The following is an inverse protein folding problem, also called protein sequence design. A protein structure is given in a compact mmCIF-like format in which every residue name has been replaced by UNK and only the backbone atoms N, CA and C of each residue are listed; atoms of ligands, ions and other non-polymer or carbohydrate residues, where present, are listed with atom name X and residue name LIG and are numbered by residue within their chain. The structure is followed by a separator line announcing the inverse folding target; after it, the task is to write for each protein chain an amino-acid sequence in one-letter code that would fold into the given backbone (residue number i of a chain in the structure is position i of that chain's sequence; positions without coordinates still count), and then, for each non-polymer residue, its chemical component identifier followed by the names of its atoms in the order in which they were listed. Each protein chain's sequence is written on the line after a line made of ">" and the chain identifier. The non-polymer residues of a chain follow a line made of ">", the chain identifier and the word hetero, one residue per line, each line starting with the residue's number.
data_IF_908903139899
#
_entry.id   IF_908903139899
#
_cell.length_a   1.000
_cell.length_b   1.000
_cell.length_c   1.000
_cell.angle_alpha   90.00
_cell.angle_beta   90.00
_cell.angle_gamma   90.00
#
_symmetry.space_group_name_H-M   'P 1'
#
loop_
_entity.id
_entity.type
_entity.pdbx_description
1 polymer ?
#
# COMPACT_ATOMS: atom_id res chain seq x y z
N UNK A 1 -38.72 6.70 26.79
CA UNK A 1 -37.82 6.35 26.76
C UNK A 1 -37.46 5.19 25.39
N UNK A 2 -38.59 5.69 24.25
CA UNK A 2 -38.22 4.97 22.76
C UNK A 2 -37.66 5.79 21.88
N UNK A 3 -37.53 7.24 22.11
CA UNK A 3 -37.34 8.03 21.17
C UNK A 3 -35.96 7.90 20.93
N UNK A 4 -35.43 7.61 22.07
CA UNK A 4 -33.47 7.51 21.59
C UNK A 4 -33.00 6.19 20.57
N UNK A 5 -34.00 5.45 20.60
CA UNK A 5 -33.61 4.17 19.87
C UNK A 5 -34.51 4.52 18.38
N UNK A 6 -35.20 5.74 18.08
CA UNK A 6 -35.70 6.13 16.57
C UNK A 6 -34.79 7.38 16.14
N UNK A 7 -34.25 8.05 16.98
CA UNK A 7 -33.55 9.16 16.93
C UNK A 7 -31.98 7.89 16.42
N UNK A 8 -31.58 6.88 17.15
CA UNK A 8 -30.20 6.29 16.41
C UNK A 8 -30.59 5.67 15.42
N UNK A 9 -31.78 4.98 15.25
CA UNK A 9 -31.75 4.18 14.20
C UNK A 9 -32.31 5.37 12.80
N UNK A 10 -32.75 6.17 12.88
CA UNK A 10 -32.80 6.98 11.83
C UNK A 10 -31.43 8.17 11.70
N UNK A 11 -30.96 8.49 12.41
CA UNK A 11 -29.51 8.63 12.04
C UNK A 11 -28.17 7.65 11.57
N UNK A 12 -28.37 6.59 12.21
CA UNK A 12 -27.60 5.01 11.41
C UNK A 12 -28.45 4.83 10.15
N UNK A 13 -29.38 5.19 9.72
CA UNK A 13 -30.52 4.90 8.31
C UNK A 13 -29.54 5.71 7.61
N UNK A 14 -30.06 7.04 7.60
CA UNK A 14 -29.50 8.33 6.83
C UNK A 14 -27.75 8.30 6.63
N UNK A 15 -26.75 7.75 7.89
CA UNK A 15 -25.41 7.63 7.61
C UNK A 15 -25.11 6.18 7.34
N UNK A 16 -25.95 5.39 6.94
CA UNK A 16 -25.80 3.78 7.01
C UNK A 16 -24.99 3.46 5.62
N UNK A 17 -25.18 4.28 4.72
CA UNK A 17 -23.94 4.07 3.46
C UNK A 17 -22.27 4.14 3.93
N UNK A 18 -22.53 5.37 4.68
CA UNK A 18 -21.29 5.07 5.33
C UNK A 18 -20.70 4.10 6.27
N UNK A 19 -21.21 3.64 6.81
CA UNK A 19 -21.10 2.32 7.95
C UNK A 19 -20.80 1.16 7.07
N UNK A 20 -21.93 1.00 5.85
CA UNK A 20 -21.15 0.45 5.22
C UNK A 20 -19.68 0.21 4.74
N UNK A 21 -18.89 1.24 4.53
CA UNK A 21 -17.74 1.07 3.67
C UNK A 21 -17.26 1.15 4.87
N UNK A 22 -17.30 1.72 6.02
CA UNK A 22 -16.09 1.40 7.46
C UNK A 22 -16.66 -0.15 7.65
N UNK A 23 -17.46 -0.66 7.41
CA UNK A 23 -17.22 -2.43 7.99
C UNK A 23 -16.56 -3.01 6.63
N UNK A 24 -16.37 -2.61 5.36
CA UNK A 24 -15.93 -3.67 4.03
C UNK A 24 -14.22 -3.00 4.50
N UNK A 25 -14.29 -1.75 5.12
CA UNK A 25 -12.35 -1.53 5.28
C UNK A 25 -12.14 -2.12 6.49
N UNK A 26 -12.76 -2.95 7.47
CA UNK A 26 -12.71 -3.41 8.21
C UNK A 26 -12.57 -5.18 8.12
N UNK A 27 -13.34 -5.79 7.16
CA UNK A 27 -12.88 -6.93 6.23
C UNK A 27 -11.68 -6.93 5.50
N UNK A 28 -11.32 -6.32 5.14
CA UNK A 28 -10.62 -5.74 4.17
C UNK A 28 -8.98 -5.68 4.96
N UNK A 29 -9.09 -4.62 5.89
CA UNK A 29 -7.74 -5.32 7.43
C UNK A 29 -7.91 -6.16 7.71
N UNK A 30 -8.31 -6.70 8.13
CA UNK A 30 -8.83 -8.22 9.15
C UNK A 30 -8.25 -8.92 7.92
N UNK A 31 -8.94 -9.27 6.51
CA UNK A 31 -8.34 -10.15 5.60
C UNK A 31 -6.66 -10.15 5.58
N UNK A 32 -5.94 -9.08 5.29
CA UNK A 32 -4.75 -8.51 5.58
C UNK A 32 -4.08 -9.05 6.42
N UNK A 33 -4.43 -8.62 8.01
CA UNK A 33 -3.75 -9.29 8.63
C UNK A 33 -3.81 -10.86 9.43
N UNK A 34 -5.31 -11.11 9.20
CA UNK A 34 -5.64 -12.66 10.12
C UNK A 34 -5.30 -13.89 8.74
N UNK A 35 -4.31 -13.72 7.71
CA UNK A 35 -4.59 -14.74 6.69
C UNK A 35 -2.75 -14.93 6.69
N UNK A 36 -2.36 -16.25 6.67
CA UNK A 36 -1.15 -16.48 6.63
C UNK A 36 -0.49 -16.68 5.40
N UNK A 37 -1.35 -16.60 3.96
CA UNK A 37 -1.20 -17.15 3.18
C UNK A 37 -0.85 -15.47 2.38
N UNK A 38 0.22 -14.99 1.46
CA UNK A 38 0.31 -14.16 1.14
C UNK A 38 -0.74 -13.94 -0.10
N UNK A 39 -1.25 -14.39 -1.08
CA UNK A 39 -2.36 -14.46 -1.86
C UNK A 39 -3.57 -13.68 -1.27
N UNK A 40 -3.63 -14.41 -0.68
CA UNK A 40 -5.21 -13.85 0.79
C UNK A 40 -4.61 -12.58 1.58
N UNK A 41 -3.78 -12.28 1.29
CA UNK A 41 -3.71 -10.89 1.94
C UNK A 41 -3.24 -9.85 0.70
N UNK A 42 -3.17 -10.36 0.21
CA UNK A 42 -2.99 -9.34 -1.86
C UNK A 42 -4.42 -9.02 -1.73
N UNK A 43 -5.24 -10.18 -1.34
CA UNK A 43 -7.19 -10.11 -2.13
C UNK A 43 -7.57 -8.95 -0.76
N UNK A 44 -7.00 -9.39 0.03
CA UNK A 44 -7.39 -7.96 1.56
C UNK A 44 -7.05 -6.81 1.42
N UNK A 45 -5.54 -6.79 0.70
CA UNK A 45 -5.19 -5.28 0.46
C UNK A 45 -5.68 -4.22 -0.40
N UNK A 46 -6.16 -5.21 -1.96
CA UNK A 46 -7.10 -4.92 -2.80
C UNK A 46 -8.59 -4.79 -2.36
N UNK A 47 -9.39 -5.37 -1.80
CA UNK A 47 -10.39 -5.00 -0.71
C UNK A 47 -10.22 -3.66 0.08
N UNK A 48 -9.46 -3.85 0.78
CA UNK A 48 -9.28 -2.22 1.77
C UNK A 48 -8.83 -1.27 1.04
N UNK A 49 -8.01 -1.25 0.17
CA UNK A 49 -7.88 0.19 -1.04
C UNK A 49 -9.13 0.63 -1.89
N UNK A 50 -10.07 -0.68 -2.16
CA UNK A 50 -11.48 -0.14 -3.07
C UNK A 50 -12.11 0.23 -1.54
N UNK A 51 -11.82 -0.29 -0.26
CA UNK A 51 -13.40 0.44 0.61
C UNK A 51 -12.71 1.92 1.27
N UNK A 52 -11.33 2.03 1.27
CA UNK A 52 -11.05 3.40 1.13
C UNK A 52 -10.91 4.19 0.11
N UNK A 53 -11.47 4.26 -1.06
CA UNK A 53 -11.87 4.48 -2.35
C UNK A 53 -13.41 5.10 -2.26
N UNK A 54 -13.75 3.99 -1.75
CA UNK A 54 -15.46 4.23 -2.10
C UNK A 54 -16.07 4.99 -0.45
N UNK A 55 -15.10 4.85 0.80
CA UNK A 55 -15.60 6.20 1.42
C UNK A 55 -15.21 7.17 0.94
N UNK A 56 -14.10 7.45 0.31
CA UNK A 56 -13.45 9.40 0.26
C UNK A 56 -14.76 9.54 -0.92
N UNK A 57 -15.22 9.08 -1.81
CA UNK A 57 -15.93 9.18 -2.86
C UNK A 57 -17.37 9.45 -1.96
N UNK A 58 -17.69 8.83 -1.11
CA UNK A 58 -18.62 8.73 -0.06
C UNK A 58 -19.44 10.34 0.60
N UNK A 59 -17.83 10.75 0.93
CA UNK A 59 -18.10 12.19 1.34
C UNK A 59 -18.06 13.55 0.63
N UNK A 60 -17.31 13.04 -0.59
CA UNK A 60 -17.25 14.02 -1.14
C UNK A 60 -18.02 14.05 -2.60
N UNK A 61 -19.07 13.39 -2.84
CA UNK A 61 -20.44 13.64 -3.46
C UNK A 61 -21.11 14.32 -3.01
N UNK A 62 -21.74 15.71 -3.83
CA UNK A 62 -22.96 16.17 -3.29
C UNK A 62 -24.16 16.03 -4.37
N UNK A 63 -25.22 16.52 -4.22
CA UNK A 63 -26.94 15.72 -4.96
C UNK A 63 -26.77 16.74 -6.06
N UNK A 64 -27.36 15.73 -7.38
CA UNK A 64 -27.41 16.50 -8.15
C UNK A 64 -26.04 17.60 -9.31
N UNK A 65 -24.95 17.31 -8.21
CA UNK A 65 -23.70 17.56 -9.27
C UNK A 65 -23.34 17.13 -10.73
N UNK A 66 -23.15 18.04 -11.30
CA UNK A 66 -22.38 18.10 -12.89
C UNK A 66 -21.13 17.84 -12.79
N UNK A 67 -20.82 16.77 -14.24
CA UNK A 67 -19.10 17.02 -13.85
C UNK A 67 -18.08 17.66 -14.41
N UNK A 68 -17.52 18.01 -13.45
CA UNK A 68 -16.31 19.79 -13.48
C UNK A 68 -15.64 19.75 -14.40
N UNK A 69 -16.36 19.91 -15.88
CA UNK A 69 -15.59 20.32 -17.35
C UNK A 69 -16.97 21.35 -17.28
N UNK A 70 -15.66 22.69 -17.67
CA UNK A 70 -17.10 24.18 -18.42
C UNK A 70 -17.06 23.27 -19.53
N UNK A 71 -18.43 22.87 -20.26
CA UNK A 71 -19.39 23.00 -21.33
C UNK A 71 -19.52 24.75 -21.91
N UNK A 72 -18.84 24.95 -22.64
CA UNK A 72 -19.02 26.46 -23.81
C UNK A 72 -20.43 26.37 -24.25
N UNK A 73 -21.22 25.53 -24.14
CA UNK A 73 -22.10 25.55 -25.14
C UNK A 73 -23.85 26.19 -24.40
N UNK A 74 -23.33 27.48 -23.84
CA UNK A 74 -23.76 28.64 -23.66
C UNK A 74 -23.03 29.91 -23.98
N UNK A 75 -22.51 29.48 -25.23
CA UNK A 75 -21.69 30.62 -25.90
C UNK A 75 -23.05 30.90 -27.20
N UNK A 76 -23.84 31.61 -27.32
CA UNK A 76 -25.12 31.71 -28.10
C UNK A 76 -23.76 31.39 -29.62
N UNK A 77 -24.24 30.61 -30.33
CA UNK A 77 -23.95 29.87 -31.35
C UNK A 77 -23.71 31.60 -32.28
N UNK A 78 -22.67 31.44 -32.92
CA UNK A 78 -22.25 32.44 -33.84
C UNK A 78 -23.24 32.89 -35.01
N UNK A 79 -24.05 34.15 -34.10
CA UNK A 79 -24.72 34.75 -35.48
C UNK A 79 -23.91 35.77 -35.73
N UNK A 80 -23.38 35.03 -37.75
CA UNK A 80 -23.15 35.99 -38.46
C UNK A 80 -22.27 37.37 -38.13
N UNK A 81 -20.82 37.21 -38.09
CA UNK A 81 -20.45 37.90 -37.85
C UNK A 81 -20.44 38.56 -39.73
N UNK A 82 -21.23 40.15 -39.83
CA UNK A 82 -21.34 40.62 -41.03
C UNK A 82 -19.73 41.36 -41.77
N UNK A 83 -19.27 40.89 -42.15
CA UNK A 83 -17.88 41.08 -43.05
C UNK A 83 -17.81 42.21 -43.11
N UNK A 84 -17.85 43.29 -42.92
CA UNK A 84 -17.95 44.71 -42.38
C UNK A 84 -17.46 45.56 -41.54
N UNK A 85 -17.09 45.11 -40.59
CA UNK A 85 -16.98 45.40 -39.30
C UNK A 85 -15.58 44.84 -38.46
N UNK A 86 -14.57 46.13 -39.21
CA UNK A 86 -13.18 46.24 -37.95
C UNK A 86 -13.68 45.98 -36.70
N UNK A 87 -13.37 45.01 -36.13
CA UNK A 87 -13.33 45.41 -34.55
C UNK A 87 -11.54 44.57 -34.38
N UNK A 88 -11.09 45.94 -33.72
CA UNK A 88 -9.67 45.88 -32.97
C UNK A 88 -10.20 45.02 -31.81
N UNK A 89 -9.01 44.02 -31.04
CA UNK A 89 -9.02 43.88 -29.89
C UNK A 89 -10.32 43.35 -29.07
N UNK A 90 -10.82 42.06 -29.52
CA UNK A 90 -11.64 41.35 -29.27
C UNK A 90 -11.18 40.49 -27.99
N UNK A 91 -10.72 41.37 -26.50
CA UNK A 91 -10.32 40.86 -25.34
C UNK A 91 -11.66 39.69 -25.42
N UNK A 92 -11.20 38.45 -25.10
CA UNK A 92 -11.92 37.69 -24.28
C UNK A 92 -12.77 37.66 -22.99
N UNK A 93 -13.66 38.13 -23.37
CA UNK A 93 -14.74 38.71 -21.85
C UNK A 93 -14.90 37.23 -21.28
N UNK A 94 -13.92 36.60 -20.41
CA UNK A 94 -13.93 35.72 -19.68
C UNK A 94 -15.32 35.64 -18.67
N UNK A 95 -16.74 35.73 -19.25
CA UNK A 95 -17.76 35.71 -18.38
C UNK A 95 -17.72 34.77 -17.01
N UNK A 96 -17.58 35.41 -16.04
CA UNK A 96 -17.65 34.82 -14.70
C UNK A 96 -18.86 33.84 -13.90
N UNK A 97 -18.61 32.72 -14.55
CA UNK A 97 -19.81 31.90 -13.84
C UNK A 97 -20.15 32.67 -12.67
N UNK A 98 -22.07 32.41 -12.52
CA UNK A 98 -22.95 32.57 -11.82
C UNK A 98 -22.36 31.65 -10.21
N UNK A 99 -22.39 32.51 -9.40
CA UNK A 99 -22.41 31.46 -8.02
C UNK A 99 -22.79 30.03 -8.00
N UNK A 100 -24.41 30.38 -8.33
CA UNK A 100 -25.35 29.18 -8.91
C UNK A 100 -25.15 28.28 -9.65
N UNK A 101 -24.61 28.46 -10.89
CA UNK A 101 -23.77 27.78 -11.79
C UNK A 101 -22.97 26.79 -11.34
N UNK A 102 -22.04 27.45 -10.62
CA UNK A 102 -20.56 26.91 -9.55
C UNK A 102 -21.71 26.00 -8.31
N UNK A 103 -22.39 26.42 -7.86
CA UNK A 103 -22.81 25.13 -6.46
C UNK A 103 -23.57 23.73 -7.38
N UNK A 104 -23.80 23.92 -8.74
CA UNK A 104 -23.98 23.00 -9.36
C UNK A 104 -22.87 21.58 -9.74
N UNK A 105 -21.46 22.11 -9.71
CA UNK A 105 -20.43 21.65 -10.31
C UNK A 105 -19.72 20.40 -9.18
N UNK A 106 -19.69 18.98 -9.88
CA UNK A 106 -19.08 17.91 -8.75
C UNK A 106 -17.28 18.61 -8.25
N UNK A 107 -17.67 17.90 -6.77
CA UNK A 107 -16.20 18.57 -6.58
C UNK A 107 -14.56 17.84 -7.38
N UNK A 108 -13.77 19.07 -8.03
CA UNK A 108 -12.51 18.24 -8.35
C UNK A 108 -11.65 17.63 -7.94
N UNK A 109 -11.92 17.95 -6.86
CA UNK A 109 -10.56 17.63 -5.81
C UNK A 109 -11.00 15.77 -5.73
N UNK A 110 -12.33 15.48 -5.06
CA UNK A 110 -12.03 13.82 -5.15
C UNK A 110 -11.81 13.27 -6.32
N UNK A 111 -12.11 13.81 -7.28
CA UNK A 111 -12.02 12.86 -8.86
C UNK A 111 -10.85 12.85 -8.81
N UNK A 112 -9.76 13.67 -8.96
CA UNK A 112 -8.48 13.39 -8.93
C UNK A 112 -7.58 12.94 -8.31
N UNK A 113 -8.08 12.79 -7.03
CA UNK A 113 -7.10 11.59 -5.86
C UNK A 113 -7.75 10.29 -6.11
N UNK A 114 -8.84 10.16 -6.69
CA UNK A 114 -9.53 8.99 -6.72
C UNK A 114 -8.69 8.28 -8.02
N UNK A 115 -8.46 9.01 -9.20
CA UNK A 115 -7.78 8.61 -10.00
C UNK A 115 -6.28 8.14 -9.70
N UNK A 116 -5.92 9.13 -8.87
CA UNK A 116 -4.16 8.42 -8.59
C UNK A 116 -4.50 7.46 -7.60
N UNK A 117 -5.42 7.31 -6.82
CA UNK A 117 -5.78 6.15 -6.10
C UNK A 117 -5.38 4.89 -6.40
N UNK A 118 -6.69 5.21 -7.48
CA UNK A 118 -7.18 4.06 -8.67
C UNK A 118 -5.46 3.08 -9.10
N UNK A 119 -5.35 4.08 -10.05
CA UNK A 119 -3.64 3.51 -10.72
C UNK A 119 -2.47 3.17 -9.55
N UNK A 120 -2.10 3.78 -9.12
CA UNK A 120 -1.32 3.35 -7.54
C UNK A 120 -1.82 2.31 -7.02
N UNK A 121 -3.24 1.50 -6.80
CA UNK A 121 -3.90 0.40 -6.70
C UNK A 121 -3.41 -0.35 -7.41
N UNK A 122 -3.45 -0.37 -8.56
CA UNK A 122 -3.45 -1.15 -9.95
C UNK A 122 -1.89 -1.72 -9.62
N UNK A 123 -1.03 -0.53 -9.75
CA UNK A 123 0.21 -0.56 -9.65
C UNK A 123 0.80 -2.00 -8.57
N UNK A 124 0.47 -1.08 -7.44
CA UNK A 124 1.35 -1.79 -6.05
C UNK A 124 0.60 -3.38 -6.08
N UNK A 125 -0.71 -3.67 -6.88
CA UNK A 125 -1.55 -5.02 -6.48
C UNK A 125 -0.31 -6.40 -7.82
N UNK A 126 -0.08 -5.38 -8.83
CA UNK A 126 0.59 -5.97 -10.15
C UNK A 126 1.77 -6.39 -9.64
N UNK A 127 2.41 -5.42 -8.76
CA UNK A 127 3.94 -5.48 -8.20
C UNK A 127 4.16 -6.83 -7.36
N UNK A 128 3.35 -6.68 -6.47
CA UNK A 128 2.45 -7.62 -5.28
C UNK A 128 2.69 -8.87 -5.53
N UNK A 129 2.03 -8.89 -6.75
CA UNK A 129 1.79 -10.29 -7.43
C UNK A 129 2.69 -11.05 -7.97
N UNK A 130 3.83 -10.01 -8.92
CA UNK A 130 5.18 -10.41 -9.49
C UNK A 130 6.03 -10.85 -8.35
N UNK A 131 5.82 -9.97 -7.45
CA UNK A 131 6.53 -10.83 -6.15
C UNK A 131 6.33 -11.55 -6.01
N UNK A 132 5.24 -11.41 -5.37
CA UNK A 132 4.78 -13.14 -4.83
C UNK A 132 4.93 -14.13 -5.39
N UNK A 133 5.05 -14.49 -6.88
CA UNK A 133 5.43 -14.90 -8.06
C UNK A 133 6.83 -15.58 -7.94
N UNK A 134 7.76 -14.42 -8.09
CA UNK A 134 8.88 -14.74 -7.64
C UNK A 134 9.38 -15.68 -6.18
N UNK A 135 8.66 -14.91 -5.48
CA UNK A 135 9.18 -15.68 -3.87
C UNK A 135 8.53 -17.38 -4.45
N UNK A 136 7.81 -17.44 -4.84
CA UNK A 136 6.84 -19.08 -5.01
C UNK A 136 7.95 -19.58 -5.47
N UNK A 137 8.35 -18.84 -6.88
CA UNK A 137 9.36 -20.01 -7.71
C UNK A 137 11.00 -19.97 -7.06
N UNK A 138 10.86 -19.23 -5.92
CA UNK A 138 12.62 -19.26 -5.25
C UNK A 138 12.37 -20.44 -3.92
N UNK A 139 11.36 -20.11 -3.34
CA UNK A 139 11.08 -20.91 -2.01
C UNK A 139 10.38 -21.85 -2.14
N UNK A 140 9.11 -21.97 -3.38
CA UNK A 140 8.10 -23.18 -3.34
C UNK A 140 7.02 -23.27 -2.56
N UNK A 141 6.66 -22.02 -1.52
CA UNK A 141 5.58 -21.81 -1.07
C UNK A 141 5.22 -20.24 -0.97
N UNK A 142 4.06 -19.74 -0.58
CA UNK A 142 3.27 -18.71 -0.80
C UNK A 142 2.16 -18.84 1.24
N UNK A 143 2.71 -19.61 1.94
CA UNK A 143 2.61 -19.34 3.31
C UNK A 143 3.89 -19.10 3.71
N UNK A 144 3.18 -17.73 4.77
CA UNK A 144 4.07 -16.76 5.22
C UNK A 144 5.01 -17.97 6.41
N UNK A 145 4.32 -18.74 7.29
CA UNK A 145 5.02 -19.16 8.25
C UNK A 145 6.05 -20.22 7.97
N UNK A 146 5.89 -21.07 6.65
CA UNK A 146 6.89 -21.82 5.91
C UNK A 146 8.27 -20.97 5.53
N UNK A 147 7.89 -20.07 5.01
CA UNK A 147 8.70 -18.88 4.12
C UNK A 147 9.87 -18.25 5.41
N UNK A 148 8.93 -17.66 6.52
CA UNK A 148 9.72 -17.47 7.64
C UNK A 148 11.17 -18.59 8.25
N UNK A 149 10.40 -19.75 8.52
CA UNK A 149 11.41 -20.70 8.71
C UNK A 149 12.67 -21.39 7.55
N UNK A 150 12.00 -20.74 6.12
CA UNK A 150 13.53 -20.97 5.34
C UNK A 150 14.24 -19.95 5.27
N UNK A 151 13.66 -18.75 5.54
CA UNK A 151 14.76 -17.67 5.95
C UNK A 151 15.23 -17.92 7.04
N UNK A 152 14.95 -18.15 7.85
CA UNK A 152 16.09 -18.46 9.36
C UNK A 152 17.07 -19.47 9.16
N UNK A 153 16.63 -20.10 8.39
CA UNK A 153 17.71 -21.57 7.73
C UNK A 153 18.38 -21.19 7.14
N UNK A 154 18.66 -20.28 5.58
CA UNK A 154 19.38 -19.61 4.86
C UNK A 154 20.11 -18.98 5.90
N UNK A 155 19.60 -18.09 6.59
CA UNK A 155 20.42 -16.72 7.34
C UNK A 155 21.54 -17.57 8.55
N UNK A 156 20.82 -18.49 9.31
CA UNK A 156 22.26 -19.60 9.97
C UNK A 156 23.00 -19.89 9.26
N UNK A 157 22.97 -20.36 7.98
CA UNK A 157 24.36 -21.19 7.28
C UNK A 157 25.17 -19.45 7.29
N UNK A 158 24.79 -18.71 6.69
CA UNK A 158 25.28 -17.36 6.17
C UNK A 158 26.08 -16.98 7.39
N UNK A 159 25.58 -16.95 8.43
CA UNK A 159 26.13 -16.76 9.62
C UNK A 159 27.13 -17.38 10.05
N UNK A 160 27.29 -18.85 9.71
CA UNK A 160 28.24 -19.63 9.96
C UNK A 160 28.95 -19.73 9.02
N UNK A 161 29.00 -18.93 7.75
CA UNK A 161 30.30 -19.10 6.39
C UNK A 161 30.99 -17.75 6.95
N UNK A 162 30.35 -16.64 7.41
CA UNK A 162 30.91 -15.41 8.02
C UNK A 162 31.54 -15.05 8.93
N UNK A 163 31.68 -16.77 9.73
CA UNK A 163 32.93 -16.63 11.09
C UNK A 163 34.28 -16.26 10.69
N UNK A 164 34.92 -15.11 11.29
CA UNK A 164 35.97 -14.70 10.63
C UNK A 164 37.44 -15.35 10.58
N UNK A 165 37.85 -15.40 9.66
CA UNK A 165 39.17 -15.92 8.84
C UNK A 165 40.15 -15.95 10.40
N UNK A 166 40.59 -17.15 10.99
CA UNK A 166 41.16 -17.40 11.70
C UNK A 166 42.37 -16.17 11.71
N UNK A 167 42.50 -15.52 12.94
CA UNK A 167 43.96 -14.36 12.97
C UNK A 167 44.99 -15.20 12.43
N UNK A 168 45.81 -14.82 11.47
CA UNK A 168 47.33 -15.48 11.50
C UNK A 168 48.22 -15.17 12.25
N UNK A 169 48.07 -14.18 13.34
CA UNK A 169 48.48 -13.67 14.77
C UNK A 169 48.62 -14.97 15.90
N UNK A 170 47.95 -15.65 15.90
CA UNK A 170 47.53 -16.75 16.55
C UNK A 170 47.89 -18.31 16.18
N UNK A 171 49.89 -18.37 15.77
CA UNK A 171 50.50 -19.49 15.39
C UNK A 171 51.31 -19.61 16.31
N UNK A 172 51.93 -18.91 16.93
CA UNK A 172 52.79 -19.00 18.31
C UNK A 172 52.52 -18.53 19.51
N UNK A 173 52.44 -20.41 20.00
CA UNK A 173 53.37 -19.85 21.50
C UNK A 173 52.79 -22.01 21.65
N UNK A 174 53.48 -22.77 20.85
CA UNK A 174 53.95 -23.87 21.62
C UNK A 174 54.95 -24.74 20.41
N UNK A 175 56.12 -24.01 20.32
CA UNK A 175 57.56 -25.01 19.94
C UNK A 175 58.48 -24.34 20.80
N UNK A 176 59.11 -24.59 21.84
CA UNK A 176 60.63 -24.60 22.53
C UNK A 176 61.05 -26.20 23.23
N UNK A 177 60.90 -27.04 23.19
CA UNK A 177 62.28 -28.23 22.49
C UNK A 177 63.39 -28.53 23.76
N UNK A 178 64.50 -29.66 24.13
CA UNK A 178 64.38 -30.77 24.83
C UNK A 178 65.49 -31.30 25.80
N UNK A 179 65.28 -32.44 25.89
CA UNK A 179 66.37 -33.29 26.49
C UNK A 179 67.02 -33.19 27.39
N UNK A 180 67.04 -34.89 27.64
CA UNK A 180 67.84 -35.58 29.02
C UNK A 180 67.97 -35.41 30.69
N UNK A 181 68.30 -36.41 31.59
CA UNK A 181 69.04 -37.50 31.36
C UNK A 181 68.38 -38.34 32.92
N UNK A 182 69.19 -39.76 32.89
CA UNK A 182 68.99 -40.48 33.26
C UNK A 182 69.05 -40.44 35.53
N UNK A 183 68.47 -41.44 35.84
CA UNK A 183 68.92 -42.35 36.72
C UNK A 183 67.92 -43.19 37.24
N UNK A 184 67.81 -44.58 36.66
CA UNK A 184 67.10 -46.41 38.01
C UNK A 184 68.09 -45.62 39.33
N UNK A 185 67.77 -46.43 40.35
CA UNK A 185 67.19 -48.06 39.97
C UNK A 185 66.01 -48.29 41.22
N UNK A 186 65.44 -49.57 40.97
CA UNK A 186 65.37 -50.68 41.67
C UNK A 186 64.99 -50.77 43.51
N UNK A 187 63.53 -51.99 43.60
CA UNK A 187 63.55 -52.56 44.87
C UNK A 187 61.64 -52.87 44.54
N UNK A 188 61.86 -54.35 44.30
CA UNK A 188 60.84 -54.94 44.69
C UNK A 188 60.22 -55.03 45.54
N UNK A 189 58.95 -56.05 45.69
CA UNK A 189 58.58 -56.97 46.26
C UNK A 189 56.63 -57.75 46.35
N UNK A 190 56.86 -58.38 45.56
CA UNK A 190 55.53 -58.76 46.03
C UNK A 190 54.25 -59.00 46.19
#
# INVERSE_FOLDING_TARGET
>A
MFELGDLLNDLFLERLNYLIYVVLLMIGLHAMIAKNNLIKKLIGMSIFQTAIILFYVSIGVKTDATIPIYLPEHVPHGEQHDPDVEHADAAVEWEELHAEQVAGYANPLPHVLMLTAIVVGVATLGLALALTQRIYQGYGTIEEDQLLVKLERVDARTRKDEQPVPDPTKRQSTKKTPTKRASKPASKKK
#
